data_IF_968786446200
#
_entry.id   IF_968786446200
#
_cell.length_a   1.000
_cell.length_b   1.000
_cell.length_c   1.000
_cell.angle_alpha   90.00
_cell.angle_beta   90.00
_cell.angle_gamma   90.00
#
_symmetry.space_group_name_H-M   'P 1'
#
loop_
_entity.id
_entity.type
_entity.pdbx_description
1 polymer ?
#
# COMPACT_ATOMS: atom_id res chain seq x y z
N UNK A 1 6.38 23.72 -36.08
CA UNK A 1 7.35 22.82 -35.41
C UNK A 1 7.30 22.52 -33.96
N UNK A 2 7.28 21.32 -33.81
CA UNK A 2 6.97 20.80 -32.36
C UNK A 2 8.56 20.40 -31.59
N UNK A 3 8.47 22.03 -31.31
CA UNK A 3 9.95 21.48 -29.91
C UNK A 3 9.85 20.65 -28.89
N UNK A 4 11.04 20.01 -29.32
CA UNK A 4 10.96 18.71 -28.23
C UNK A 4 11.61 18.89 -27.37
N UNK A 5 11.20 18.80 -26.00
CA UNK A 5 11.56 19.69 -24.79
C UNK A 5 12.45 18.65 -24.44
N UNK A 6 13.92 18.94 -23.94
CA UNK A 6 14.64 18.08 -23.28
C UNK A 6 15.40 17.79 -22.13
N UNK A 7 15.04 17.17 -21.45
CA UNK A 7 15.46 17.62 -19.64
C UNK A 7 16.28 16.75 -19.45
N UNK A 8 17.64 17.32 -19.08
CA UNK A 8 18.82 16.55 -18.76
C UNK A 8 18.72 16.49 -16.83
N UNK A 9 18.41 14.87 -17.04
CA UNK A 9 18.51 14.73 -15.48
C UNK A 9 20.31 14.23 -15.04
N UNK A 10 20.81 14.62 -14.15
CA UNK A 10 22.18 14.43 -13.32
C UNK A 10 21.62 13.80 -12.14
N UNK A 11 22.81 13.12 -11.50
CA UNK A 11 23.21 12.31 -10.41
C UNK A 11 22.82 10.90 -10.30
N UNK A 12 23.33 10.01 -9.52
CA UNK A 12 22.81 8.71 -9.53
C UNK A 12 21.87 8.45 -9.27
N UNK A 13 21.12 9.06 -8.02
CA UNK A 13 19.88 8.87 -7.51
C UNK A 13 18.89 8.98 -8.61
N UNK A 14 18.79 9.70 -9.74
CA UNK A 14 17.91 9.93 -10.62
C UNK A 14 17.94 9.55 -11.92
N UNK A 15 19.50 9.09 -11.88
CA UNK A 15 19.94 7.88 -12.92
C UNK A 15 19.10 6.69 -12.31
N UNK A 16 19.53 5.95 -11.34
CA UNK A 16 18.45 5.26 -10.53
C UNK A 16 17.11 4.99 -10.97
N UNK A 17 16.47 6.03 -10.90
CA UNK A 17 14.97 5.98 -10.91
C UNK A 17 14.42 6.24 -12.15
N UNK A 18 15.45 6.58 -13.17
CA UNK A 18 14.77 6.66 -14.78
C UNK A 18 15.36 5.21 -15.27
N UNK A 19 16.25 4.64 -14.65
CA UNK A 19 16.56 2.92 -14.98
C UNK A 19 15.67 2.09 -14.48
N UNK A 20 14.74 2.23 -13.35
CA UNK A 20 13.54 1.79 -13.07
C UNK A 20 11.97 2.28 -13.65
N UNK A 21 11.84 3.32 -14.03
CA UNK A 21 10.83 3.56 -15.05
C UNK A 21 10.87 3.13 -16.46
N UNK A 22 12.14 2.79 -16.76
CA UNK A 22 12.64 2.38 -18.29
C UNK A 22 12.84 0.33 -18.09
N UNK A 23 12.82 0.35 -16.98
CA UNK A 23 12.82 -1.68 -16.88
C UNK A 23 11.13 -1.95 -17.51
N UNK A 24 11.08 -2.89 -18.38
CA UNK A 24 10.28 -2.82 -18.98
C UNK A 24 9.56 -4.13 -18.02
N UNK A 25 7.48 -3.73 -18.44
CA UNK A 25 6.98 -4.31 -17.38
C UNK A 25 7.66 -5.73 -17.18
N UNK A 26 7.84 -6.15 -16.27
CA UNK A 26 8.37 -7.95 -15.80
C UNK A 26 6.70 -8.60 -16.28
N UNK A 27 7.21 -9.53 -17.44
CA UNK A 27 5.65 -10.83 -17.22
C UNK A 27 5.58 -11.52 -15.60
N UNK A 28 4.60 -10.97 -15.65
CA UNK A 28 3.36 -11.12 -14.66
C UNK A 28 3.61 -12.92 -14.34
N UNK A 29 4.18 -13.48 -13.55
CA UNK A 29 4.42 -14.68 -13.19
C UNK A 29 3.34 -15.49 -12.53
N UNK A 30 2.70 -16.58 -12.88
CA UNK A 30 1.77 -17.38 -11.99
C UNK A 30 2.70 -18.16 -10.78
N UNK A 31 1.35 -18.09 -9.83
CA UNK A 31 1.61 -18.99 -8.38
C UNK A 31 1.36 -20.24 -8.93
N UNK A 32 2.67 -20.78 -8.83
CA UNK A 32 2.27 -22.51 -9.03
C UNK A 32 1.34 -23.39 -7.93
N UNK A 33 1.68 -23.15 -6.36
CA UNK A 33 0.79 -23.70 -5.29
C UNK A 33 -0.74 -23.31 -5.23
N UNK A 34 -1.33 -22.40 -5.91
CA UNK A 34 -2.31 -21.88 -5.96
C UNK A 34 -3.41 -22.70 -7.53
N UNK A 35 -1.92 -23.12 -8.43
CA UNK A 35 -2.67 -23.55 -9.31
C UNK A 35 -4.34 -24.80 -9.94
N UNK A 36 -3.88 -25.37 -8.24
CA UNK A 36 -5.40 -26.04 -8.18
C UNK A 36 -6.75 -25.86 -7.63
N UNK A 37 -6.38 -24.53 -7.52
CA UNK A 37 -7.74 -23.64 -6.57
C UNK A 37 -8.60 -23.44 -7.82
N UNK A 38 -9.86 -23.36 -7.44
CA UNK A 38 -10.78 -22.76 -8.76
C UNK A 38 -10.80 -21.46 -8.99
N UNK A 39 -11.37 -20.69 -10.04
CA UNK A 39 -11.44 -19.80 -10.10
C UNK A 39 -12.63 -19.18 -9.42
N UNK A 40 -13.32 -19.75 -9.29
CA UNK A 40 -14.58 -19.77 -8.29
C UNK A 40 -14.36 -19.05 -6.65
N UNK A 41 -13.12 -19.82 -6.12
CA UNK A 41 -12.75 -19.82 -5.12
C UNK A 41 -11.74 -18.45 -5.24
N UNK A 42 -11.18 -17.81 -6.27
CA UNK A 42 -10.22 -16.89 -6.17
C UNK A 42 -11.01 -15.95 -6.49
N UNK A 43 -12.38 -15.79 -7.00
CA UNK A 43 -13.63 -14.29 -6.70
C UNK A 43 -13.18 -14.00 -5.31
N UNK A 44 -13.53 -12.15 -5.29
CA UNK A 44 -13.25 -11.47 -3.84
C UNK A 44 -14.75 -12.02 -3.00
N UNK A 45 -16.00 -12.18 -3.68
CA UNK A 45 -16.94 -12.56 -2.63
C UNK A 45 -17.06 -14.06 -2.12
N UNK A 46 -16.17 -14.99 -2.61
CA UNK A 46 -16.14 -16.18 -2.15
C UNK A 46 -15.27 -15.93 -1.36
N UNK A 47 -13.93 -15.41 -1.37
CA UNK A 47 -12.94 -15.56 0.05
C UNK A 47 -13.22 -14.69 0.78
N UNK A 48 -14.50 -13.64 0.68
CA UNK A 48 -15.10 -13.32 2.03
C UNK A 48 -15.83 -14.40 2.77
N UNK A 49 -16.85 -14.95 2.28
CA UNK A 49 -17.24 -16.27 2.44
C UNK A 49 -16.70 -17.25 3.08
N UNK A 50 -15.43 -17.39 2.73
CA UNK A 50 -14.33 -18.52 2.65
C UNK A 50 -13.43 -17.87 4.56
N UNK A 51 -13.66 -16.84 4.57
CA UNK A 51 -13.12 -16.36 5.57
C UNK A 51 -14.25 -16.27 6.90
N UNK A 52 -15.32 -16.06 6.51
CA UNK A 52 -16.51 -15.92 7.46
C UNK A 52 -16.76 -17.72 8.02
N UNK A 53 -16.60 -18.88 7.33
CA UNK A 53 -16.98 -20.17 7.48
C UNK A 53 -15.74 -20.44 8.19
N UNK A 54 -14.29 -19.85 7.97
CA UNK A 54 -13.22 -20.44 9.02
C UNK A 54 -13.60 -20.22 10.04
N UNK A 55 -14.34 -19.35 10.80
CA UNK A 55 -14.65 -19.37 12.25
C UNK A 55 -15.85 -20.28 12.27
N UNK A 56 -16.80 -20.85 11.95
CA UNK A 56 -18.48 -20.79 12.32
C UNK A 56 -18.06 -22.44 12.04
N UNK A 57 -16.68 -22.95 11.13
CA UNK A 57 -16.77 -24.61 10.28
C UNK A 57 -15.49 -25.12 10.17
N UNK A 58 -15.48 -26.28 9.23
CA UNK A 58 -14.19 -26.24 8.63
C UNK A 58 -13.42 -25.54 7.54
N UNK A 59 -12.04 -25.31 8.51
CA UNK A 59 -11.32 -24.63 7.46
C UNK A 59 -10.83 -25.44 5.90
N UNK A 60 -11.08 -24.03 4.99
CA UNK A 60 -10.49 -24.52 3.71
C UNK A 60 -8.86 -24.75 3.69
N UNK A 61 -8.46 -26.05 3.18
CA UNK A 61 -7.00 -26.65 3.79
C UNK A 61 -6.15 -25.57 2.86
N UNK A 62 -6.57 -25.00 1.27
CA UNK A 62 -5.59 -24.13 0.75
C UNK A 62 -5.52 -23.02 1.38
N UNK A 63 -6.43 -22.19 2.10
CA UNK A 63 -6.15 -21.07 2.74
C UNK A 63 -5.42 -21.62 4.02
N UNK A 64 -5.67 -22.29 4.73
CA UNK A 64 -4.44 -22.54 5.67
C UNK A 64 -2.99 -22.73 5.37
N UNK A 65 -3.18 -23.54 4.05
CA UNK A 65 -2.10 -23.51 3.87
C UNK A 65 -0.88 -22.38 3.51
N UNK A 66 -1.92 -21.38 2.69
CA UNK A 66 -1.33 -20.07 2.10
C UNK A 66 -1.16 -19.40 3.15
N UNK A 67 -2.03 -19.28 4.41
CA UNK A 67 -1.75 -18.18 5.87
C UNK A 67 -0.11 -18.97 6.32
N UNK A 68 -0.48 -20.24 5.97
CA UNK A 68 0.84 -20.80 7.46
C UNK A 68 2.20 -20.46 6.73
N UNK A 69 1.81 -20.53 5.10
CA UNK A 69 3.79 -20.32 4.27
C UNK A 69 3.88 -18.54 4.34
N UNK A 70 3.02 -17.57 4.30
CA UNK A 70 3.37 -16.24 4.78
C UNK A 70 3.73 -16.54 6.19
N UNK A 71 3.11 -16.66 7.14
CA UNK A 71 3.21 -16.73 8.78
C UNK A 71 5.01 -17.44 9.01
N UNK A 72 5.30 -18.61 7.68
CA UNK A 72 6.44 -18.91 8.13
C UNK A 72 7.54 -18.15 7.37
N UNK A 73 7.14 -17.65 6.37
CA UNK A 73 8.39 -16.22 6.10
C UNK A 73 8.34 -15.13 6.60
N UNK A 74 7.66 -14.93 7.23
CA UNK A 74 7.75 -13.70 8.26
C UNK A 74 8.11 -14.02 9.51
N UNK A 75 8.24 -15.09 10.06
CA UNK A 75 8.98 -15.85 11.26
C UNK A 75 10.85 -15.75 10.81
N UNK A 76 10.89 -16.49 9.53
CA UNK A 76 12.45 -16.57 9.21
C UNK A 76 12.85 -14.75 8.65
N UNK A 77 11.88 -13.94 8.57
CA UNK A 77 12.21 -12.62 8.54
C UNK A 77 12.45 -12.11 9.43
N UNK A 78 12.35 -12.12 10.45
CA UNK A 78 11.75 -11.66 12.20
C UNK A 78 13.26 -12.13 12.68
N UNK A 79 13.77 -13.62 12.22
CA UNK A 79 15.07 -14.40 12.71
C UNK A 79 16.32 -13.54 12.04
N UNK A 80 16.17 -13.73 10.90
CA UNK A 80 17.29 -13.31 9.96
C UNK A 80 17.52 -11.36 10.42
N UNK A 81 16.81 -10.58 10.92
CA UNK A 81 16.80 -9.54 11.48
C UNK A 81 16.71 -9.78 13.12
N UNK A 82 17.17 -10.74 13.76
CA UNK A 82 17.18 -10.56 14.97
C UNK A 82 16.24 -10.13 15.82
N UNK A 83 15.14 -9.89 15.58
CA UNK A 83 13.89 -9.24 16.13
C UNK A 83 12.90 -10.34 16.51
N UNK A 84 13.12 -11.32 16.31
CA UNK A 84 11.78 -12.72 16.99
C UNK A 84 11.69 -12.95 18.09
N UNK A 85 10.51 -12.55 18.47
CA UNK A 85 10.40 -13.14 19.53
C UNK A 85 9.57 -14.12 19.75
N UNK A 86 9.72 -15.43 20.50
CA UNK A 86 8.88 -16.65 20.30
C UNK A 86 7.42 -16.21 21.19
N UNK A 87 7.31 -15.81 22.23
CA UNK A 87 5.81 -15.38 23.01
C UNK A 87 5.35 -14.96 22.56
N UNK A 88 5.63 -13.83 21.37
CA UNK A 88 4.82 -12.87 21.05
C UNK A 88 4.34 -12.86 19.64
N UNK A 89 5.18 -13.64 18.64
CA UNK A 89 4.50 -13.73 17.80
C UNK A 89 3.42 -14.18 17.15
N UNK A 90 2.42 -13.44 16.26
CA UNK A 90 1.46 -13.50 15.59
C UNK A 90 0.94 -14.96 15.04
N UNK A 91 -0.11 -15.56 15.78
CA UNK A 91 -0.43 -16.93 15.24
C UNK A 91 -1.18 -16.91 14.46
N UNK A 92 -1.69 -18.31 13.52
CA UNK A 92 -2.76 -18.67 12.51
C UNK A 92 -4.02 -17.80 13.13
N UNK A 93 -4.16 -18.21 14.43
CA UNK A 93 -5.81 -17.39 14.69
C UNK A 93 -5.41 -15.78 15.18
N UNK A 94 -4.64 -15.46 14.99
CA UNK A 94 -4.84 -13.87 15.18
C UNK A 94 -5.21 -13.75 13.90
N UNK A 95 -3.89 -13.91 12.89
CA UNK A 95 -3.79 -13.94 10.90
C UNK A 95 -5.62 -13.94 10.89
N UNK A 96 -6.48 -15.16 10.88
CA UNK A 96 -7.33 -14.75 10.71
C UNK A 96 -8.79 -14.06 11.80
N UNK A 97 -8.60 -13.69 12.81
CA UNK A 97 -8.69 -12.49 13.32
C UNK A 97 -9.06 -11.17 12.88
N UNK A 98 -7.59 -11.02 12.41
CA UNK A 98 -7.13 -9.57 11.91
C UNK A 98 -7.54 -9.36 10.67
N UNK A 99 -7.77 -10.21 9.41
CA UNK A 99 -8.46 -10.55 8.45
C UNK A 99 -9.81 -10.45 8.50
N UNK A 100 -10.75 -11.21 9.28
CA UNK A 100 -12.11 -10.67 9.30
C UNK A 100 -12.57 -9.21 9.85
N UNK A 101 -11.69 -9.16 10.75
CA UNK A 101 -11.98 -7.59 11.28
C UNK A 101 -12.21 -6.33 10.38
N UNK A 102 -10.76 -6.27 9.51
CA UNK A 102 -10.92 -5.48 8.54
C UNK A 102 -11.40 -6.14 7.08
N UNK A 103 -12.15 -6.86 7.14
CA UNK A 103 -13.19 -7.05 5.85
C UNK A 103 -12.40 -7.68 4.62
N UNK A 104 -11.34 -8.40 5.10
CA UNK A 104 -10.28 -7.81 3.51
C UNK A 104 -10.52 -6.63 3.11
N UNK A 105 -10.18 -5.53 3.82
CA UNK A 105 -9.65 -4.28 3.97
C UNK A 105 -8.12 -3.72 3.95
N UNK A 106 -7.70 -3.36 3.20
CA UNK A 106 -6.48 -2.35 3.60
C UNK A 106 -6.25 -1.39 4.80
N UNK A 107 -5.10 -1.49 5.44
CA UNK A 107 -5.48 0.02 6.76
C UNK A 107 -5.20 0.91 5.84
N UNK A 108 -4.24 0.81 4.96
CA UNK A 108 -4.05 2.56 4.27
C UNK A 108 -4.67 3.48 3.20
N UNK A 109 -5.11 2.40 2.47
CA UNK A 109 -5.83 2.51 0.95
C UNK A 109 -7.20 2.27 1.24
N UNK A 110 -7.57 1.34 1.99
CA UNK A 110 -9.33 0.78 2.12
C UNK A 110 -9.63 -0.20 0.80
N UNK A 111 -8.74 -0.53 -0.12
CA UNK A 111 -8.70 -1.56 -0.89
C UNK A 111 -9.21 -2.73 -1.01
N UNK A 112 -9.87 -3.46 -1.56
CA UNK A 112 -10.31 -5.03 -1.28
C UNK A 112 -8.44 -5.53 -1.14
N UNK A 113 -8.64 -6.48 -0.50
CA UNK A 113 -7.37 -7.53 -0.51
C UNK A 113 -7.53 -9.08 -0.59
N UNK A 114 -6.97 -9.23 -1.55
CA UNK A 114 -7.03 -11.24 -1.94
C UNK A 114 -6.36 -11.95 -0.81
N UNK A 115 -7.02 -12.79 -0.11
CA UNK A 115 -6.78 -13.84 0.38
C UNK A 115 -5.98 -14.85 -0.33
N UNK A 116 -6.46 -15.13 -1.55
CA UNK A 116 -5.90 -16.19 -2.59
C UNK A 116 -5.78 -15.20 -3.63
N UNK A 117 -4.67 -15.57 -4.36
CA UNK A 117 -4.44 -14.84 -5.83
C UNK A 117 -2.95 -15.56 -6.61
N UNK A 118 -3.56 -15.56 -7.74
CA UNK A 118 -2.68 -16.28 -8.43
C UNK A 118 -1.31 -15.87 -9.24
N UNK A 119 -1.16 -14.76 -8.95
CA UNK A 119 -0.26 -14.20 -9.77
C UNK A 119 1.11 -13.75 -8.84
N UNK A 120 2.45 -13.96 -8.68
CA UNK A 120 3.25 -13.70 -7.60
C UNK A 120 3.84 -12.00 -7.65
N UNK A 121 3.69 -11.71 -6.41
CA UNK A 121 3.65 -10.19 -6.24
C UNK A 121 2.74 -9.42 -6.49
N UNK A 122 1.39 -9.91 -6.69
CA UNK A 122 -0.18 -9.26 -6.67
C UNK A 122 0.10 -8.24 -5.68
N UNK A 123 -0.51 -7.03 -6.29
CA UNK A 123 -0.37 -5.88 -5.36
C UNK A 123 -1.49 -5.94 -3.95
N UNK A 124 -2.45 -6.33 -4.56
CA UNK A 124 -4.06 -6.41 -3.97
C UNK A 124 -3.66 -7.75 -3.14
N UNK A 125 -2.60 -8.42 -2.52
CA UNK A 125 -2.56 -9.69 -1.80
C UNK A 125 -2.17 -8.72 -0.54
N UNK A 126 -2.94 -9.67 0.07
CA UNK A 126 -3.04 -9.26 1.80
C UNK A 126 -1.41 -9.52 2.85
N UNK A 127 -0.98 -8.82 3.36
CA UNK A 127 0.78 -8.53 4.25
C UNK A 127 -0.04 -8.11 5.41
N UNK A 128 1.00 -8.94 6.14
CA UNK A 128 1.24 -8.06 7.40
C UNK A 128 1.96 -7.10 7.26
N UNK A 129 2.05 -5.55 7.72
CA UNK A 129 2.76 -4.62 8.29
C UNK A 129 2.61 -4.26 9.98
N UNK A 130 4.34 -4.45 10.03
CA UNK A 130 4.89 -3.94 10.94
C UNK A 130 4.47 -2.42 12.08
N UNK A 131 4.13 -2.06 12.56
CA UNK A 131 3.27 -0.67 13.29
C UNK A 131 5.07 -0.39 13.76
N UNK A 132 5.56 -1.11 14.31
CA UNK A 132 7.12 -0.83 14.73
C UNK A 132 7.43 -1.55 14.57
N UNK A 133 8.63 -1.23 13.08
CA UNK A 133 9.95 -2.02 12.39
C UNK A 133 10.86 -2.48 13.04
N UNK A 134 11.35 -1.83 14.44
CA UNK A 134 12.39 -2.19 15.69
C UNK A 134 11.81 -3.87 16.30
N UNK A 135 10.41 -4.22 16.20
CA UNK A 135 9.97 -5.50 16.27
C UNK A 135 9.45 -5.99 15.85
N UNK A 136 9.20 -7.62 15.87
CA UNK A 136 9.10 -8.69 15.26
C UNK A 136 7.74 -8.53 14.48
N UNK A 137 6.98 -9.23 13.72
CA UNK A 137 5.08 -9.68 13.77
C UNK A 137 4.68 -10.06 14.59
N UNK A 138 4.58 -9.66 15.59
CA UNK A 138 4.18 -9.93 16.83
C UNK A 138 2.33 -9.17 17.08
N UNK A 139 1.66 -9.84 17.73
CA UNK A 139 0.31 -9.73 17.78
C UNK A 139 0.07 -8.25 17.70
N UNK A 140 0.55 -7.93 18.61
CA UNK A 140 0.00 -6.20 18.54
C UNK A 140 0.83 -5.32 17.94
N UNK A 141 1.67 -5.88 16.90
CA UNK A 141 2.81 -4.69 16.41
C UNK A 141 2.48 -5.24 15.16
N UNK A 142 1.24 -5.75 14.74
CA UNK A 142 0.72 -5.88 12.91
C UNK A 142 -0.55 -5.44 12.52
N UNK A 143 -0.47 -4.85 11.62
CA UNK A 143 -1.29 -4.61 10.64
C UNK A 143 -1.94 -5.44 9.19
N UNK A 144 -3.10 -5.15 8.73
CA UNK A 144 -3.42 -5.75 7.42
C UNK A 144 -3.08 -4.95 6.31
N UNK A 145 -2.49 -4.88 5.19
CA UNK A 145 -2.22 -3.59 4.54
C UNK A 145 -1.89 -4.95 2.60
N UNK A 146 -1.97 -4.11 1.80
CA UNK A 146 -1.72 -4.64 0.57
C UNK A 146 -0.29 -4.45 0.44
N UNK A 147 0.19 -5.50 -0.30
CA UNK A 147 1.46 -5.30 -0.87
C UNK A 147 1.85 -3.93 -1.34
N UNK A 148 1.24 -3.68 -2.08
CA UNK A 148 1.68 -2.27 -2.23
C UNK A 148 1.78 -1.23 -1.31
N UNK A 149 0.88 -1.28 -0.94
CA UNK A 149 0.99 -0.43 0.54
C UNK A 149 1.97 -0.80 1.72
N UNK A 150 2.56 -1.96 1.80
CA UNK A 150 3.53 -2.07 3.02
C UNK A 150 4.52 -1.72 2.01
N UNK A 151 4.91 -2.24 0.73
CA UNK A 151 6.50 -1.86 0.21
C UNK A 151 6.50 0.14 0.03
N UNK A 152 4.98 0.60 -0.20
CA UNK A 152 5.62 2.32 -0.42
C UNK A 152 5.43 2.85 0.85
N UNK A 153 5.11 1.98 2.33
CA UNK A 153 5.10 3.07 3.40
C UNK A 153 7.04 2.47 4.43
N UNK A 154 7.42 1.13 3.68
CA UNK A 154 9.33 1.14 4.12
C UNK A 154 9.14 1.18 5.66
N UNK A 155 9.91 2.28 6.13
CA UNK A 155 10.19 2.64 7.56
C UNK A 155 9.78 4.16 8.01
N UNK A 156 8.39 4.63 7.44
CA UNK A 156 7.71 5.24 7.76
C UNK A 156 7.22 5.23 8.90
N UNK A 157 6.94 6.04 9.60
CA UNK A 157 6.12 6.17 10.72
C UNK A 157 4.53 5.45 10.40
N UNK A 158 3.58 4.87 10.73
CA UNK A 158 2.32 4.51 10.22
C UNK A 158 1.08 5.70 10.16
N UNK A 159 1.19 6.43 10.98
CA UNK A 159 0.68 7.59 10.97
C UNK A 159 0.96 8.76 9.94
N UNK A 160 2.01 8.99 9.41
CA UNK A 160 2.49 10.10 8.79
C UNK A 160 2.26 9.53 7.09
N UNK A 161 2.48 8.26 7.12
CA UNK A 161 1.94 7.37 6.03
C UNK A 161 0.44 7.16 5.58
N UNK A 162 0.11 7.20 6.80
CA UNK A 162 -1.96 7.12 6.34
C UNK A 162 -2.20 8.70 6.22
N UNK A 163 -1.99 9.28 6.32
CA UNK A 163 -1.77 11.28 6.28
C UNK A 163 -1.43 11.30 5.06
N UNK A 164 -0.51 10.81 4.36
CA UNK A 164 0.08 11.27 3.02
C UNK A 164 -0.92 10.34 1.89
N UNK A 165 -1.37 9.04 2.67
CA UNK A 165 -2.26 8.28 1.83
C UNK A 165 -3.86 9.04 1.30
N UNK A 166 -4.38 9.49 2.37
CA UNK A 166 -5.40 9.97 2.42
C UNK A 166 -5.51 12.10 1.73
N UNK A 167 -4.11 12.72 2.01
CA UNK A 167 -4.13 13.71 1.49
C UNK A 167 -4.93 13.74 -0.27
N UNK A 168 -5.56 15.16 -0.15
CA UNK A 168 -6.29 14.83 -1.64
C UNK A 168 -5.43 16.63 -1.99
N UNK A 169 -4.79 17.00 -2.66
CA UNK A 169 -3.95 17.98 -3.14
C UNK A 169 -5.01 18.30 -4.80
N UNK A 170 -5.62 19.28 -4.22
CA UNK A 170 -5.99 20.21 -5.19
C UNK A 170 -5.37 21.25 -5.31
N UNK A 171 -5.54 21.65 -7.15
CA UNK A 171 -4.53 22.77 -7.40
C UNK A 171 -5.82 23.97 -7.77
N UNK A 172 -5.88 25.07 -7.00
CA UNK A 172 -6.74 25.69 -7.16
C UNK A 172 -6.04 26.33 -8.80
N UNK A 173 -6.71 26.66 -9.65
CA UNK A 173 -6.88 27.42 -10.91
C UNK A 173 -6.41 28.64 -10.73
N UNK A 174 -5.14 29.06 -10.71
CA UNK A 174 -4.72 30.47 -10.54
C UNK A 174 -5.30 31.58 -11.29
N UNK A 175 -6.22 32.30 -11.06
CA UNK A 175 -6.75 33.16 -11.95
C UNK A 175 -5.96 34.26 -11.86
N UNK A 176 -5.51 34.30 -13.31
CA UNK A 176 -4.23 34.90 -13.56
C UNK A 176 -5.19 36.60 -13.40
N UNK A 177 -4.60 37.08 -12.51
CA UNK A 177 -5.77 38.27 -12.47
C UNK A 177 -4.30 39.05 -12.97
N UNK A 178 -5.15 39.67 -14.45
CA UNK A 178 -4.40 40.61 -15.83
C UNK A 178 -4.38 41.89 -14.85
N UNK A 179 -2.55 42.16 -15.23
CA UNK A 179 -1.64 42.93 -14.70
C UNK A 179 -2.74 44.79 -15.10
N UNK A 180 -3.51 44.88 -15.72
CA UNK A 180 -4.52 45.77 -15.94
C UNK A 180 -5.06 46.07 -14.16
N UNK A 181 -5.63 45.02 -13.83
CA UNK A 181 -6.37 44.82 -12.71
C UNK A 181 -5.85 45.74 -11.23
N UNK A 182 -4.19 45.88 -11.20
CA UNK A 182 -3.13 46.50 -10.43
C UNK A 182 -2.80 47.63 -10.55
N UNK A 183 -3.02 48.29 -11.73
CA UNK A 183 -2.93 49.66 -12.69
C UNK A 183 -4.06 50.55 -12.14
N UNK A 184 -5.16 50.09 -11.91
CA UNK A 184 -6.71 50.29 -11.36
C UNK A 184 -6.40 50.87 -9.87
N UNK A 185 -6.43 49.67 -9.26
CA UNK A 185 -5.83 50.41 -7.58
C UNK A 185 -5.24 51.04 -7.05
N UNK A 186 -3.84 51.73 -7.71
CA UNK A 186 -2.95 52.42 -7.47
C UNK A 186 -3.43 53.85 -7.96
N UNK A 187 -4.21 53.79 -8.68
CA UNK A 187 -4.96 55.93 -8.88
C UNK A 187 -5.84 56.23 -8.39
N UNK A 188 -6.67 55.10 -7.64
CA UNK A 188 -7.40 55.56 -6.54
C UNK A 188 -6.50 55.84 -5.37
N UNK A 189 -6.15 55.29 -4.87
CA UNK A 189 -4.95 55.66 -3.26
C UNK A 189 -4.51 56.81 -3.53
N UNK A 190 -4.06 57.42 -4.37
CA UNK A 190 -3.32 58.71 -4.47
C UNK A 190 -3.97 59.99 -4.73
N UNK A 191 -5.73 59.72 -4.86
CA UNK A 191 -6.30 60.76 -4.22
C UNK A 191 -7.02 61.11 -3.52
N UNK A 192 -6.75 60.54 -2.22
CA UNK A 192 -7.27 60.50 -0.60
C UNK A 192 -6.32 61.25 -0.12
N UNK A 193 -5.00 62.02 -0.42
CA UNK A 193 -4.79 62.89 0.89
C UNK A 193 -4.61 64.16 -0.15
N UNK A 194 -5.10 64.89 -0.39
CA UNK A 194 -5.66 66.43 -0.44
C UNK A 194 -7.06 66.96 -0.46
N UNK A 195 -7.46 67.09 1.02
CA UNK A 195 -8.56 67.53 1.49
C UNK A 195 -8.43 67.78 3.44
#
# INVERSE_FOLDING_TARGET
>A
MDTKKVIKIEGTSNRYQMKKCMKEVKEIKPRKSVAHISSEKMALNSQLSLLHDHLFKQIDKNIVSQVMSKLGSYKQQDIEKKIYDPDHIVMLKDIFELLESCKLSCYYCSQELYLLYSNVREKKQWTLDRIDNSKGHNKDNVLIACLECNLKRRNQNKTAFLFTKNMVITRDEFVDVDAEDLEQNNIDNNNVEMV
#
